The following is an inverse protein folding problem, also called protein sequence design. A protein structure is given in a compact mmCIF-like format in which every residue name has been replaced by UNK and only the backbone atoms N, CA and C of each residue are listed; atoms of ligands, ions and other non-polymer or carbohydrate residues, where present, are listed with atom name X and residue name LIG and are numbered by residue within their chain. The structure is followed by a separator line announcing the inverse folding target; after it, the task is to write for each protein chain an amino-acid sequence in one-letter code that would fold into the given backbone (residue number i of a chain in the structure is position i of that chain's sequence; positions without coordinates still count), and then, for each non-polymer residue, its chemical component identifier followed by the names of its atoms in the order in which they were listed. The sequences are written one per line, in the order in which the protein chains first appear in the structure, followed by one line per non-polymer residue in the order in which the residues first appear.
data_IF_446958066801
#
_entry.id   IF_446958066801
#
_cell.length_a   1.000
_cell.length_b   1.000
_cell.length_c   1.000
_cell.angle_alpha   90.00
_cell.angle_beta   90.00
_cell.angle_gamma   90.00
#
_symmetry.space_group_name_H-M   'P 1'
#
loop_
_entity.id
_entity.type
_entity.pdbx_description
1 polymer ?
#
# COMPACT_ATOMS: atom_id res chain seq x y z
N UNK A 1 8.75 -9.60 10.52
CA UNK A 1 8.15 -10.04 9.19
C UNK A 1 7.37 -10.99 9.50
N UNK A 2 6.00 -11.49 8.80
CA UNK A 2 5.88 -12.71 8.26
C UNK A 2 4.88 -12.87 9.38
N UNK A 3 4.40 -14.02 9.03
CA UNK A 3 3.16 -14.83 10.31
C UNK A 3 4.31 -16.07 11.20
N UNK A 4 3.52 -16.17 12.44
CA UNK A 4 3.95 -17.40 13.27
C UNK A 4 3.77 -18.93 12.15
N UNK A 5 4.50 -19.87 12.64
CA UNK A 5 4.56 -20.96 12.17
C UNK A 5 3.38 -21.58 12.84
N UNK A 6 2.06 -22.26 11.99
CA UNK A 6 1.09 -22.69 12.43
C UNK A 6 -0.01 -22.08 12.66
N UNK A 7 -0.31 -20.29 12.56
CA UNK A 7 -0.88 -19.60 12.37
C UNK A 7 -2.30 -19.71 11.47
N UNK A 8 -3.68 -20.05 11.97
CA UNK A 8 -4.54 -20.99 11.33
C UNK A 8 -5.27 -19.42 10.31
N UNK A 9 -4.35 -18.36 10.49
CA UNK A 9 -4.89 -17.44 9.45
C UNK A 9 -4.20 -16.87 8.64
N UNK A 10 -2.92 -17.65 8.17
CA UNK A 10 -1.74 -17.39 7.30
C UNK A 10 -2.48 -17.64 5.95
N UNK A 11 -1.74 -16.70 4.78
CA UNK A 11 -2.62 -17.32 3.93
C UNK A 11 -2.00 -18.71 3.04
N UNK A 12 -2.85 -18.91 2.03
CA UNK A 12 -2.60 -20.62 1.77
C UNK A 12 -0.96 -20.50 1.24
N UNK A 13 -0.43 -21.55 1.15
CA UNK A 13 0.74 -22.14 0.53
C UNK A 13 2.14 -21.53 1.65
N UNK A 14 2.14 -20.83 2.52
CA UNK A 14 3.32 -20.51 3.29
C UNK A 14 3.98 -19.30 2.80
N UNK A 15 3.29 -18.62 2.02
CA UNK A 15 3.40 -17.30 1.44
C UNK A 15 4.32 -16.48 2.50
N UNK A 16 4.07 -16.21 3.51
CA UNK A 16 4.20 -15.23 4.71
C UNK A 16 5.26 -16.09 5.38
N UNK A 17 5.83 -17.12 4.85
CA UNK A 17 6.91 -18.46 5.59
C UNK A 17 8.28 -17.87 5.23
N UNK A 18 9.41 -18.43 5.82
CA UNK A 18 8.83 -18.64 7.54
C UNK A 18 9.05 -16.94 8.26
N UNK A 19 8.40 -16.92 9.37
CA UNK A 19 8.48 -15.04 10.46
C UNK A 19 9.67 -15.37 10.57
N UNK A 20 10.94 -14.54 10.54
CA UNK A 20 11.68 -13.91 10.86
C UNK A 20 11.88 -12.04 11.35
N UNK A 21 13.51 -12.20 11.61
CA UNK A 21 13.37 -10.91 12.27
C UNK A 21 14.51 -10.11 11.29
N UNK A 22 13.72 -9.22 11.14
CA UNK A 22 14.65 -8.08 10.34
C UNK A 22 14.86 -6.47 11.54
N UNK A 23 15.86 -6.06 10.84
CA UNK A 23 16.43 -4.83 11.94
C UNK A 23 16.48 -3.99 10.89
N UNK A 24 16.08 -2.71 10.61
CA UNK A 24 16.00 -1.23 9.80
C UNK A 24 16.90 -0.78 10.75
N UNK A 25 18.37 -0.40 10.18
CA UNK A 25 18.70 0.35 10.72
C UNK A 25 18.90 1.95 10.44
N UNK A 26 18.52 2.21 9.34
CA UNK A 26 18.43 3.62 8.90
C UNK A 26 16.93 4.28 9.24
N UNK A 27 17.06 5.80 9.45
CA UNK A 27 15.55 6.17 9.08
C UNK A 27 14.89 7.16 8.33
N UNK A 28 13.59 6.35 7.92
CA UNK A 28 13.23 6.86 6.70
C UNK A 28 11.36 7.27 7.28
N UNK A 29 11.28 7.91 5.86
CA UNK A 29 9.95 8.58 6.27
C UNK A 29 9.19 8.02 5.46
N UNK A 30 7.61 7.64 5.56
CA UNK A 30 6.32 6.67 4.80
C UNK A 30 5.91 7.88 4.67
N UNK A 31 4.89 7.93 3.64
CA UNK A 31 3.67 8.70 2.90
C UNK A 31 2.70 8.15 3.96
N UNK A 32 1.92 9.09 4.10
CA UNK A 32 0.96 9.30 5.42
C UNK A 32 -0.30 8.44 4.96
N UNK A 33 -0.62 8.91 3.77
CA UNK A 33 -1.53 7.91 2.92
C UNK A 33 -0.87 7.48 1.80
N UNK A 34 -2.18 6.44 1.09
CA UNK A 34 -1.49 6.53 -0.59
C UNK A 34 -1.70 7.39 -1.56
N UNK A 35 -0.79 7.43 -2.50
CA UNK A 35 -1.06 8.63 -3.51
C UNK A 35 -2.14 8.26 -4.23
N UNK A 36 -2.88 9.59 -3.80
CA UNK A 36 -4.26 9.86 -4.70
C UNK A 36 -4.56 10.02 -5.75
N UNK A 37 -5.13 9.94 -6.57
CA UNK A 37 -5.63 10.15 -7.76
C UNK A 37 -5.22 11.30 -8.55
N UNK A 38 -5.58 12.52 -7.02
CA UNK A 38 -5.13 14.04 -7.77
C UNK A 38 -3.91 14.62 -7.84
N UNK A 39 -2.76 13.23 -6.73
CA UNK A 39 -1.51 13.65 -6.80
C UNK A 39 -0.82 13.07 -8.26
N UNK A 40 -1.31 12.07 -8.44
CA UNK A 40 -1.07 10.93 -9.77
C UNK A 40 -1.58 11.93 -11.05
N UNK A 41 -2.49 12.45 -10.59
CA UNK A 41 -2.84 13.19 -12.16
C UNK A 41 -2.26 14.42 -12.29
N UNK A 42 -1.61 15.10 -11.58
CA UNK A 42 -0.53 16.03 -11.36
C UNK A 42 0.83 15.00 -12.31
N UNK A 43 1.45 14.27 -11.83
CA UNK A 43 2.35 13.45 -12.43
C UNK A 43 2.14 13.45 -13.65
N UNK A 44 1.02 12.86 -14.19
CA UNK A 44 0.24 12.62 -15.51
C UNK A 44 0.47 13.17 -16.45
N UNK A 45 -0.16 14.59 -15.90
CA UNK A 45 -0.19 15.84 -16.99
C UNK A 45 1.42 16.61 -16.76
N UNK A 46 2.41 16.04 -15.92
CA UNK A 46 3.33 16.85 -16.16
C UNK A 46 4.51 16.16 -17.41
N UNK A 47 4.63 14.75 -17.09
CA UNK A 47 5.09 13.51 -17.85
C UNK A 47 5.06 13.29 -19.34
N UNK A 48 3.67 13.41 -19.47
CA UNK A 48 2.95 13.25 -20.30
C UNK A 48 2.53 11.74 -20.45
N UNK A 49 2.55 11.21 -19.47
CA UNK A 49 2.06 9.73 -18.97
C UNK A 49 0.98 8.91 -19.78
N UNK A 50 1.12 8.03 -20.52
CA UNK A 50 0.28 7.17 -21.13
C UNK A 50 -0.98 6.39 -20.53
N UNK A 51 -2.01 6.45 -20.41
CA UNK A 51 -3.04 5.75 -20.18
C UNK A 51 -2.40 3.78 -20.50
N UNK A 52 -3.00 3.27 -20.00
CA UNK A 52 -2.96 1.69 -19.93
C UNK A 52 -3.84 1.64 -21.13
N UNK A 53 -3.56 0.30 -21.61
CA UNK A 53 -4.94 -0.22 -22.67
C UNK A 53 -5.68 -1.06 -22.20
N UNK A 54 -6.38 -0.38 -21.01
CA UNK A 54 -7.43 -1.07 -20.01
C UNK A 54 -6.89 -1.59 -18.95
N UNK A 55 -7.63 -1.80 -17.62
CA UNK A 55 -7.86 -1.77 -16.54
C UNK A 55 -8.13 -3.22 -16.00
N UNK A 56 -7.79 -4.20 -15.45
CA UNK A 56 -8.44 -5.18 -14.79
C UNK A 56 -9.61 -4.80 -13.42
N UNK A 57 -10.76 -5.66 -13.66
CA UNK A 57 -11.66 -5.18 -12.84
C UNK A 57 -12.02 -6.95 -11.64
N UNK A 58 -12.68 -6.12 -10.63
CA UNK A 58 -13.03 -7.13 -10.05
C UNK A 58 -14.53 -7.57 -10.40
N UNK A 59 -14.83 -8.82 -11.11
CA UNK A 59 -16.24 -9.31 -11.17
C UNK A 59 -16.14 -10.50 -10.39
N UNK A 60 -16.10 -11.26 -9.59
CA UNK A 60 -16.12 -12.18 -9.06
C UNK A 60 -16.69 -13.52 -9.38
N UNK A 61 -16.17 -14.84 -10.01
CA UNK A 61 -14.91 -15.46 -9.67
C UNK A 61 -13.88 -14.45 -10.35
N UNK A 62 -13.93 -13.86 -11.47
CA UNK A 62 -13.24 -13.30 -12.50
C UNK A 62 -12.45 -11.80 -12.26
N UNK A 63 -11.56 -11.68 -12.95
CA UNK A 63 -10.59 -10.56 -12.96
C UNK A 63 -10.71 -10.17 -14.33
N UNK A 64 -11.57 -9.74 -15.15
CA UNK A 64 -11.17 -9.69 -16.61
C UNK A 64 -10.90 -8.04 -16.81
N UNK A 65 -9.89 -7.95 -17.75
CA UNK A 65 -9.31 -6.51 -18.77
C UNK A 65 -10.45 -5.88 -19.23
N UNK A 66 -10.57 -5.04 -19.04
CA UNK A 66 -11.91 -3.98 -19.73
C UNK A 66 -10.96 -2.79 -20.71
N UNK A 67 -11.56 -2.47 -22.04
CA UNK A 67 -10.68 -1.80 -22.53
C UNK A 67 -11.13 -0.47 -22.26
N UNK A 68 -10.30 0.64 -22.21
CA UNK A 68 -10.78 2.43 -21.97
C UNK A 68 -10.66 2.70 -20.80
N UNK A 69 -10.55 1.56 -19.70
CA UNK A 69 -10.42 1.59 -18.12
C UNK A 69 -8.77 1.91 -18.20
N UNK A 70 -8.59 3.55 -16.24
CA UNK A 70 -7.36 3.61 -16.38
C UNK A 70 -7.60 4.29 -15.21
N UNK A 71 -6.25 4.84 -14.96
CA UNK A 71 -5.79 5.83 -13.25
C UNK A 71 -7.47 6.86 -13.08
N UNK A 72 -7.69 7.32 -14.27
CA UNK A 72 -8.62 8.79 -14.64
C UNK A 72 -10.06 8.18 -14.84
N UNK A 73 -9.88 6.89 -15.89
CA UNK A 73 -11.24 6.46 -16.25
C UNK A 73 -11.61 5.06 -15.36
N UNK A 74 -12.30 5.28 -13.98
CA UNK A 74 -12.40 3.60 -13.61
C UNK A 74 -13.84 3.17 -13.39
N UNK A 75 -14.15 2.27 -13.07
CA UNK A 75 -15.47 1.22 -13.09
C UNK A 75 -16.09 1.71 -12.03
N UNK A 76 -15.94 2.62 -11.20
CA UNK A 76 -16.58 2.96 -10.29
C UNK A 76 -16.20 4.67 -9.81
N UNK A 77 -17.08 5.43 -9.21
CA UNK A 77 -16.68 6.98 -8.46
C UNK A 77 -15.56 6.83 -7.89
N UNK A 78 -14.58 8.00 -8.86
CA UNK A 78 -13.47 8.15 -7.89
C UNK A 78 -13.54 9.94 -7.47
N UNK A 79 -13.13 10.52 -6.56
CA UNK A 79 -12.45 12.13 -6.02
C UNK A 79 -11.01 11.96 -6.90
N UNK A 80 -10.23 13.50 -6.57
CA UNK A 80 -9.23 13.81 -6.09
C UNK A 80 -8.55 12.71 -4.93
N UNK A 81 -9.34 12.54 -4.15
CA UNK A 81 -9.24 12.52 -2.69
C UNK A 81 -8.63 10.66 -2.72
N UNK A 82 -9.08 10.08 -3.29
CA UNK A 82 -9.31 8.53 -3.79
C UNK A 82 -7.53 8.04 -3.89
N UNK A 83 -7.03 7.00 -3.27
CA UNK A 83 -6.68 6.47 -3.79
C UNK A 83 -6.05 6.07 -5.38
N UNK A 84 -5.27 6.80 -6.04
CA UNK A 84 -4.96 6.01 -7.87
C UNK A 84 -4.62 4.41 -7.59
N UNK A 85 -5.85 3.95 -8.37
CA UNK A 85 -5.36 2.53 -9.09
C UNK A 85 -5.42 2.36 -10.21
N UNK A 86 -5.52 1.33 -11.08
CA UNK A 86 -5.33 1.05 -12.61
C UNK A 86 -3.70 1.73 -12.71
N UNK A 87 -2.52 1.52 -12.08
CA UNK A 87 -1.23 1.65 -12.33
C UNK A 87 -0.33 0.68 -11.81
N UNK A 88 0.37 0.53 -12.97
CA UNK A 88 1.30 -0.63 -12.68
C UNK A 88 2.94 -0.24 -12.07
N UNK A 89 3.98 -1.26 -11.62
CA UNK A 89 4.96 -0.86 -10.69
C UNK A 89 5.78 -0.04 -11.42
N UNK A 90 5.70 0.18 -13.34
CA UNK A 90 7.01 0.65 -13.59
C UNK A 90 6.10 2.58 -13.67
N UNK A 91 5.09 2.47 -13.48
CA UNK A 91 4.29 3.71 -13.22
C UNK A 91 4.46 4.60 -11.97
N UNK A 92 4.44 3.60 -11.35
CA UNK A 92 4.47 4.16 -9.90
C UNK A 92 6.05 4.43 -9.17
N UNK A 93 6.69 3.15 -9.99
CA UNK A 93 8.19 3.83 -9.55
C UNK A 93 8.62 5.41 -10.79
N UNK A 94 8.18 5.36 -11.68
CA UNK A 94 8.00 6.65 -13.00
C UNK A 94 7.77 8.26 -11.68
N UNK A 95 6.71 7.69 -11.44
CA UNK A 95 5.65 8.86 -10.05
C UNK A 95 6.74 9.34 -9.12
N UNK A 96 7.62 7.81 -8.44
CA UNK A 96 8.68 8.12 -7.28
C UNK A 96 9.83 9.15 -7.90
N UNK A 97 10.40 8.80 -9.35
CA UNK A 97 11.76 9.51 -9.79
C UNK A 97 10.56 10.72 -10.09
N UNK A 98 9.91 11.30 -10.74
CA UNK A 98 9.59 12.21 -10.89
C UNK A 98 9.40 13.24 -9.52
N UNK A 99 8.98 12.63 -8.52
CA UNK A 99 8.15 13.43 -7.35
C UNK A 99 9.97 13.83 -6.60
N UNK A 100 11.13 12.87 -6.63
CA UNK A 100 12.27 13.24 -6.42
C UNK A 100 12.84 14.46 -7.13
N UNK A 101 12.59 14.23 -8.27
CA UNK A 101 13.34 15.64 -9.57
C UNK A 101 12.36 17.01 -8.58
N UNK A 102 11.47 16.79 -8.67
CA UNK A 102 10.23 18.07 -8.77
C UNK A 102 10.80 18.71 -6.93
N UNK A 103 10.89 17.37 -5.67
CA UNK A 103 11.16 18.15 -4.49
C UNK A 103 12.39 18.10 -4.12
N UNK A 104 13.59 17.77 -4.86
CA UNK A 104 15.11 17.69 -4.61
C UNK A 104 15.47 16.76 -3.36
N UNK A 105 14.30 15.58 -3.45
CA UNK A 105 14.89 14.72 -2.34
C UNK A 105 14.66 12.70 -3.14
N UNK A 106 15.18 12.32 -2.28
CA UNK A 106 14.80 10.82 -3.34
C UNK A 106 13.68 10.10 -2.68
N UNK A 107 12.84 10.21 -3.32
CA UNK A 107 12.00 9.03 -2.52
C UNK A 107 11.49 7.62 -3.82
N UNK A 108 11.03 7.12 -3.29
CA UNK A 108 11.01 4.97 -3.85
C UNK A 108 9.40 4.74 -3.34
N UNK A 109 9.16 3.66 -3.91
CA UNK A 109 8.52 2.87 -3.00
C UNK A 109 8.90 2.24 -1.53
N UNK A 110 8.38 1.62 -0.80
CA UNK A 110 8.86 0.74 0.18
C UNK A 110 9.25 -0.24 -0.16
N UNK A 111 10.16 -1.43 0.55
CA UNK A 111 10.46 -2.52 0.56
C UNK A 111 9.62 -3.35 1.18
N UNK A 112 9.11 -4.17 1.11
CA UNK A 112 8.54 -5.16 1.86
C UNK A 112 8.53 -5.42 3.19
N UNK A 113 9.85 -5.66 3.69
CA UNK A 113 9.80 -5.16 5.87
C UNK A 113 9.57 -3.98 5.86
N UNK A 114 9.87 -3.12 5.14
CA UNK A 114 9.78 -1.50 5.63
C UNK A 114 7.97 -1.51 5.61
N UNK A 115 7.11 -2.14 4.61
CA UNK A 115 5.75 -1.84 4.71
C UNK A 115 5.04 -2.48 5.62
N UNK A 116 6.02 -3.68 5.86
CA UNK A 116 5.13 -4.29 6.63
C UNK A 116 5.53 -3.65 8.68
N UNK A 117 6.83 -2.78 8.43
CA UNK A 117 7.04 -2.64 10.20
C UNK A 117 6.35 -1.34 10.29
N UNK A 118 5.67 -0.41 9.13
CA UNK A 118 4.85 0.40 9.02
C UNK A 118 3.45 0.69 9.35
N UNK A 119 3.34 -0.78 8.25
CA UNK A 119 1.31 -1.30 8.85
C UNK A 119 1.50 -1.64 10.43
N UNK A 120 2.39 -2.72 10.78
CA UNK A 120 2.45 -3.15 12.22
C UNK A 120 2.60 -1.96 13.60
N UNK A 121 3.18 -0.90 13.29
CA UNK A 121 3.82 0.36 14.04
C UNK A 121 3.58 -0.15 15.31
N UNK A 122 4.82 -1.16 15.67
CA UNK A 122 4.89 -1.61 16.81
C UNK A 122 4.06 -2.81 17.37
N UNK A 123 3.05 -3.38 16.87
CA UNK A 123 2.63 -4.46 17.33
C UNK A 123 2.73 -5.95 16.75
N UNK A 124 2.51 -6.98 17.43
CA UNK A 124 2.56 -8.02 16.89
C UNK A 124 1.26 -8.95 16.44
N UNK A 125 0.13 -8.30 16.99
CA UNK A 125 -1.23 -8.36 16.33
C UNK A 125 -1.49 -9.12 14.88
N UNK A 126 -2.80 -9.78 14.89
CA UNK A 126 -2.73 -9.50 13.34
C UNK A 126 -3.33 -8.23 12.52
N UNK A 127 -4.03 -7.39 12.89
CA UNK A 127 -4.48 -5.99 12.49
C UNK A 127 -3.46 -5.23 13.92
N UNK A 128 -2.93 -4.06 13.12
CA UNK A 128 -2.67 -3.11 14.28
C UNK A 128 -3.42 -2.77 15.41
N UNK A 129 -4.78 -2.81 15.11
CA UNK A 129 -5.70 -2.49 16.29
C UNK A 129 -5.69 -3.67 17.01
N UNK A 130 -5.60 -5.06 16.99
CA UNK A 130 -5.21 -6.07 17.31
C UNK A 130 -5.97 -7.26 17.30
N UNK A 131 -6.93 -8.16 17.39
CA UNK A 131 -7.09 -9.22 16.98
C UNK A 131 -8.86 -9.56 16.44
N UNK A 132 -9.36 -8.57 17.00
CA UNK A 132 -10.83 -8.70 16.75
C UNK A 132 -11.19 -7.84 15.58
N UNK A 133 -11.43 -8.56 14.77
CA UNK A 133 -11.82 -8.25 13.38
C UNK A 133 -13.17 -7.72 13.11
N UNK A 134 -13.86 -7.41 14.17
CA UNK A 134 -15.45 -6.53 14.18
C UNK A 134 -15.16 -5.10 14.49
N UNK A 135 -14.26 -5.25 15.15
CA UNK A 135 -13.60 -3.74 14.67
C UNK A 135 -13.33 -3.13 13.28
N UNK A 136 -13.08 -3.63 12.62
CA UNK A 136 -12.13 -3.52 11.31
C UNK A 136 -13.06 -1.79 10.42
N UNK A 137 -14.11 -2.07 9.92
CA UNK A 137 -14.65 -1.18 10.05
C UNK A 137 -14.25 0.33 10.48
N UNK A 138 -13.81 0.19 11.59
CA UNK A 138 -13.15 1.55 12.10
C UNK A 138 -11.58 1.82 11.48
N UNK A 139 -11.08 1.17 11.08
CA UNK A 139 -9.90 0.89 10.82
C UNK A 139 -8.89 0.81 9.27
N UNK A 140 -10.31 0.07 8.50
CA UNK A 140 -9.90 -0.18 7.45
C UNK A 140 -11.13 -0.61 6.45
N UNK A 141 -11.09 -0.44 5.14
CA UNK A 141 -11.91 -0.63 3.98
C UNK A 141 -11.75 -2.21 3.37
N UNK A 142 -12.65 -2.86 3.47
CA UNK A 142 -12.48 -4.52 2.96
C UNK A 142 -14.27 -4.92 3.18
N UNK A 143 -14.07 -6.01 2.73
CA UNK A 143 -15.83 -6.53 2.46
C UNK A 143 -15.99 -6.83 3.41
N UNK A 144 -17.16 -5.88 3.28
CA UNK A 144 -18.11 -5.54 4.18
C UNK A 144 -19.97 -5.83 3.78
N UNK A 145 -20.67 -5.54 4.94
CA UNK A 145 -21.72 -5.55 4.71
C UNK A 145 -22.21 -4.49 3.56
N UNK A 146 -21.73 -2.85 3.47
CA UNK A 146 -22.06 -2.41 2.67
C UNK A 146 -21.52 -3.11 1.27
N UNK A 147 -20.25 -3.62 1.06
CA UNK A 147 -20.38 -4.00 -0.33
C UNK A 147 -20.90 -5.09 -0.75
N UNK A 148 -20.74 -6.25 0.16
CA UNK A 148 -22.23 -7.18 -0.53
C UNK A 148 -23.85 -7.12 -0.03
N UNK A 149 -24.46 -5.61 0.40
CA UNK A 149 -25.50 -5.06 0.14
C UNK A 149 -25.64 -4.60 -1.31
N UNK A 150 -24.69 -4.02 -1.88
CA UNK A 150 -24.49 -3.69 -3.13
C UNK A 150 -24.61 -5.00 -4.17
N UNK A 151 -24.27 -5.45 -3.58
CA UNK A 151 -23.87 -6.73 -4.56
C UNK A 151 -24.00 -8.39 -4.18
N UNK A 152 -25.48 -8.66 -3.57
CA UNK A 152 -25.88 -9.76 -2.95
C UNK A 152 -25.61 -10.69 -3.76
N UNK A 153 -26.04 -10.99 -4.51
CA UNK A 153 -25.46 -12.32 -5.37
C UNK A 153 -24.01 -12.64 -5.70
N UNK A 154 -22.96 -11.17 -5.83
CA UNK A 154 -21.22 -11.71 -5.81
C UNK A 154 -21.07 -12.52 -4.93
N UNK A 155 -20.42 -13.60 -5.20
CA UNK A 155 -19.75 -14.61 -4.50
C UNK A 155 -18.35 -13.68 -3.77
N UNK A 156 -18.45 -12.78 -3.02
CA UNK A 156 -17.32 -12.40 -2.02
C UNK A 156 -16.35 -13.47 -1.34
N UNK A 157 -17.26 -14.15 -0.88
CA UNK A 157 -16.57 -15.26 -0.06
C UNK A 157 -15.45 -16.27 -1.04
N UNK A 158 -15.50 -15.78 -2.54
CA UNK A 158 -14.77 -17.30 -2.92
C UNK A 158 -13.15 -16.35 -3.44
N UNK A 159 -13.21 -15.33 -3.29
CA UNK A 159 -11.84 -14.35 -3.56
C UNK A 159 -10.52 -14.82 -2.47
N UNK A 160 -11.22 -15.60 -1.69
CA UNK A 160 -10.21 -16.05 0.03
C UNK A 160 -9.93 -17.57 -0.55
N UNK A 161 -8.97 -17.89 -0.69
CA UNK A 161 -8.40 -19.48 -0.45
C UNK A 161 -9.02 -20.12 1.04
N UNK A 162 -9.20 -21.11 0.04
CA UNK A 162 -10.17 -22.09 1.36
C UNK A 162 -9.67 -22.33 2.72
N UNK A 163 -9.69 -21.46 3.63
CA UNK A 163 -10.20 -21.43 5.52
C UNK A 163 -12.04 -21.68 5.23
N UNK A 164 -11.96 -22.59 5.79
CA UNK A 164 -13.70 -22.59 6.04
C UNK A 164 -13.54 -21.99 7.15
N UNK A 165 -12.90 -21.34 8.01
CA UNK A 165 -13.48 -20.66 8.81
C UNK A 165 -13.06 -18.88 9.12
N UNK A 166 -12.83 -18.48 7.39
CA UNK A 166 -12.53 -17.12 7.32
C UNK A 166 -13.18 -16.67 6.21
N UNK A 167 -13.65 -17.03 5.21
CA UNK A 167 -14.24 -16.34 4.07
C UNK A 167 -14.87 -15.81 4.50
N UNK A 168 -15.33 -15.19 5.63
CA UNK A 168 -16.89 -14.14 5.48
C UNK A 168 -16.35 -12.96 5.68
N UNK A 169 -17.35 -12.24 5.72
CA UNK A 169 -17.35 -10.69 4.92
C UNK A 169 -17.49 -9.95 6.82
N UNK A 170 -16.77 -8.85 6.63
CA UNK A 170 -16.84 -7.97 7.79
C UNK A 170 -18.51 -7.87 8.44
N UNK A 171 -18.73 -8.11 9.90
CA UNK A 171 -19.93 -8.11 10.21
C UNK A 171 -20.39 -6.42 10.80
N UNK A 172 -19.55 -5.71 10.05
CA UNK A 172 -20.26 -4.08 9.86
C UNK A 172 -20.43 -3.31 8.68
N UNK A 173 -20.24 -1.75 8.86
CA UNK A 173 -20.74 -1.22 7.80
C UNK A 173 -19.17 -0.14 7.92
N UNK A 174 -18.31 -0.32 6.86
CA UNK A 174 -17.53 0.75 6.59
C UNK A 174 -18.14 1.99 6.05
N UNK A 175 -18.64 2.35 5.15
CA UNK A 175 -19.53 2.82 4.27
C UNK A 175 -19.31 2.77 2.93
N UNK A 176 -18.16 2.41 2.38
CA UNK A 176 -17.77 2.13 0.95
C UNK A 176 -17.80 1.25 0.47
N UNK A 177 -18.10 1.28 -0.95
CA UNK A 177 -18.73 0.14 -1.63
C UNK A 177 -17.37 -0.48 -2.92
N UNK A 178 -16.62 0.76 -3.14
CA UNK A 178 -15.36 0.26 -3.56
C UNK A 178 -13.95 1.39 -2.93
N UNK A 179 -13.13 2.06 -3.22
CA UNK A 179 -12.32 2.71 -2.72
C UNK A 179 -12.77 3.88 -1.73
N UNK A 180 -11.92 4.31 -0.94
CA UNK A 180 -11.97 5.76 0.00
C UNK A 180 -11.16 6.47 0.05
N UNK A 181 -11.81 8.19 0.03
CA UNK A 181 -11.11 9.28 0.11
C UNK A 181 -10.10 8.33 1.34
N UNK A 182 -8.36 8.58 0.70
CA UNK A 182 -7.75 8.51 1.91
C UNK A 182 -7.59 8.81 3.41
N UNK A 183 -7.50 8.22 4.43
CA UNK A 183 -7.49 9.15 5.69
C UNK A 183 -9.01 8.73 6.04
N UNK A 184 -10.06 8.11 5.31
CA UNK A 184 -11.22 7.98 6.02
C UNK A 184 -11.30 7.35 7.13
N UNK A 185 -10.37 6.29 7.34
CA UNK A 185 -10.79 5.73 8.76
C UNK A 185 -9.53 6.03 9.76
N UNK A 186 -9.35 5.17 10.88
CA UNK A 186 -8.60 5.33 11.90
C UNK A 186 -7.03 4.81 12.13
N UNK A 187 -6.19 6.17 12.03
CA UNK A 187 -4.79 5.64 11.67
C UNK A 187 -4.25 4.24 12.60
N UNK A 188 -3.12 4.24 11.87
CA UNK A 188 -2.42 3.14 13.29
C UNK A 188 -1.12 3.60 14.09
N UNK A 189 -0.61 3.49 14.84
CA UNK A 189 0.32 3.72 16.15
C UNK A 189 0.99 5.20 15.51
N UNK A 190 1.97 4.39 14.37
CA UNK A 190 2.91 5.56 13.57
C UNK A 190 2.22 6.34 12.61
N UNK A 191 0.51 7.21 12.96
CA UNK A 191 -0.33 7.65 11.93
C UNK A 191 -0.11 7.68 10.90
N UNK A 192 0.02 6.46 9.93
CA UNK A 192 0.10 6.21 8.71
C UNK A 192 -1.56 5.72 8.62
N UNK A 193 -2.62 5.92 7.52
CA UNK A 193 -3.81 5.82 7.45
C UNK A 193 -4.25 4.39 6.11
N UNK A 194 -4.86 3.93 5.80
CA UNK A 194 -5.02 2.89 5.17
C UNK A 194 -4.27 1.75 4.90
N UNK A 195 -3.25 1.44 5.96
CA UNK A 195 -2.60 0.43 5.97
C UNK A 195 -2.97 -0.99 5.54
N UNK A 196 -4.39 -1.93 6.21
CA UNK A 196 -4.85 -2.39 6.21
C UNK A 196 -6.00 -2.27 5.72
N UNK A 197 -6.40 -2.16 4.31
CA UNK A 197 -7.52 -2.15 3.63
C UNK A 197 -7.17 -0.77 2.54
N UNK A 198 -8.36 -0.43 1.23
CA UNK A 198 -8.71 0.37 0.74
C UNK A 198 -8.36 0.27 -0.86
N UNK A 199 -6.56 -0.02 -0.57
CA UNK A 199 -6.04 -0.15 -2.13
C UNK A 199 -4.62 -1.58 -2.01
N UNK A 200 -4.40 -2.33 -2.09
CA UNK A 200 -3.17 -2.72 -2.10
C UNK A 200 -1.89 -2.01 -2.51
N UNK A 201 -0.67 -1.95 -2.27
CA UNK A 201 0.54 -1.26 -2.93
C UNK A 201 1.50 -1.97 -3.32
N UNK A 202 1.64 -1.44 -4.62
CA UNK A 202 3.58 -2.17 -4.74
C UNK A 202 4.46 -1.26 -3.57
N UNK A 203 5.47 -2.71 -3.80
CA UNK A 203 6.80 -2.69 -3.18
C UNK A 203 7.87 -3.07 -4.02
N UNK A 204 8.68 -2.38 -3.62
CA UNK A 204 9.89 -2.79 -4.32
C UNK A 204 10.35 -4.42 -4.68
N UNK A 205 10.56 -5.13 -3.57
CA UNK A 205 10.68 -6.33 -3.56
C UNK A 205 10.10 -7.45 -4.99
N UNK A 206 11.28 -8.20 -5.50
CA UNK A 206 10.71 -9.12 -6.16
C UNK A 206 10.17 -10.27 -5.46
N UNK A 207 8.84 -10.67 -6.54
CA UNK A 207 8.09 -12.03 -5.90
C UNK A 207 9.17 -13.08 -5.71
N UNK A 208 8.64 -13.65 -4.33
CA UNK A 208 9.46 -15.13 -3.77
C UNK A 208 8.11 -16.07 -2.94
N UNK A 209 8.06 -17.02 -3.27
CA UNK A 209 6.58 -17.80 -2.50
C UNK A 209 7.25 -17.89 -0.99
N UNK A 210 8.33 -17.42 -0.47
CA UNK A 210 8.70 -17.93 0.72
C UNK A 210 9.58 -17.04 1.07
N UNK A 211 9.67 -16.09 2.41
CA UNK A 211 10.66 -15.45 3.19
C UNK A 211 12.32 -16.00 3.17
N UNK A 212 12.58 -17.30 2.81
CA UNK A 212 13.63 -18.06 2.85
C UNK A 212 14.71 -17.11 2.06
N UNK A 213 16.02 -16.76 2.61
CA UNK A 213 17.00 -16.18 1.85
C UNK A 213 16.31 -14.62 1.96
N UNK A 214 15.11 -14.18 2.26
CA UNK A 214 14.69 -12.71 2.21
C UNK A 214 16.10 -12.03 3.14
N UNK A 215 16.34 -10.84 2.93
CA UNK A 215 16.95 -9.30 3.18
C UNK A 215 16.52 -9.64 4.76
N UNK A 216 17.42 -8.96 5.58
CA UNK A 216 16.67 -9.00 6.96
C UNK A 216 17.86 -7.73 8.15
N UNK A 217 17.88 -6.65 6.37
CA UNK A 217 18.43 -5.39 7.14
C UNK A 217 17.33 -4.12 6.19
N UNK A 218 16.13 -4.62 6.08
CA UNK A 218 15.48 -3.32 5.59
C UNK A 218 15.17 -3.35 4.02
N UNK A 219 16.40 -3.57 3.74
CA UNK A 219 16.65 -3.45 1.98
C UNK A 219 15.52 -4.58 0.98
N UNK A 220 15.17 -4.27 0.03
CA UNK A 220 14.22 -4.91 -0.54
C UNK A 220 14.51 -6.22 -0.93
N UNK A 221 14.40 -7.83 -1.16
CA UNK A 221 14.66 -8.20 -2.26
C UNK A 221 14.83 -8.03 -3.98
N UNK A 222 16.05 -8.32 -4.11
CA UNK A 222 16.30 -8.04 -5.77
C UNK A 222 16.55 -9.26 -6.38
N UNK A 223 16.25 -10.66 -5.73
CA UNK A 223 16.86 -11.83 -6.33
C UNK A 223 15.06 -12.26 -6.53
N UNK A 224 14.92 -13.32 -7.02
CA UNK A 224 13.81 -14.26 -7.62
C UNK A 224 13.12 -13.85 -8.65
N UNK A 225 11.72 -13.86 -9.23
CA UNK A 225 11.05 -13.18 -10.25
C UNK A 225 10.58 -11.98 -10.06
N UNK A 226 11.75 -11.20 -10.89
CA UNK A 226 11.31 -9.64 -10.76
C UNK A 226 10.56 -9.02 -11.78
N UNK A 227 10.01 -10.47 -12.72
CA UNK A 227 9.43 -9.64 -13.84
C UNK A 227 7.37 -9.65 -12.53
N UNK A 228 7.83 -10.42 -11.61
CA UNK A 228 6.83 -10.20 -10.64
C UNK A 228 7.10 -9.73 -9.10
N UNK A 229 6.13 -8.16 -8.76
CA UNK A 229 6.61 -8.00 -7.87
C UNK A 229 5.72 -8.21 -6.85
N UNK A 230 6.20 -7.79 -5.29
CA UNK A 230 5.19 -7.82 -4.05
C UNK A 230 4.10 -7.00 -4.24
N UNK A 231 3.04 -7.20 -3.70
CA UNK A 231 2.25 -5.95 -3.37
C UNK A 231 1.76 -6.00 -1.56
N UNK A 232 1.44 -5.66 -0.93
CA UNK A 232 0.86 -5.41 0.03
C UNK A 232 0.04 -4.60 0.73
N UNK A 233 -0.85 -4.97 1.99
CA UNK A 233 -1.98 -4.44 2.61
C UNK A 233 -2.74 -5.13 1.09
N UNK A 234 -3.98 -5.51 1.99
CA UNK A 234 -5.64 -5.78 1.60
C UNK A 234 -5.88 -4.51 0.90
N UNK A 235 -7.25 -4.87 -0.14
CA UNK A 235 -7.76 -3.98 -0.79
C UNK A 235 -9.53 -3.77 -0.28
N UNK A 236 -10.27 -2.99 -0.96
CA UNK A 236 -11.44 -2.62 -0.47
C UNK A 236 -12.35 -4.18 -1.14
N UNK A 237 -11.81 -5.01 -1.41
CA UNK A 237 -12.44 -6.29 -1.89
C UNK A 237 -11.75 -7.82 -1.05
N UNK A 238 -10.69 -7.04 0.05
CA UNK A 238 -10.26 -8.33 0.61
C UNK A 238 -10.73 -8.33 1.43
N UNK A 239 -11.10 -10.01 1.91
CA UNK A 239 -11.79 -10.23 3.34
C UNK A 239 -10.90 -10.34 5.02
N UNK A 240 -11.21 -10.25 6.00
CA UNK A 240 -10.43 -10.64 6.96
C UNK A 240 -9.05 -11.22 7.12
N UNK A 241 -9.29 -12.25 6.55
CA UNK A 241 -7.73 -13.16 5.86
C UNK A 241 -6.59 -12.08 5.51
N UNK A 242 -7.06 -11.42 4.60
CA UNK A 242 -6.65 -10.86 3.54
C UNK A 242 -6.37 -9.34 4.40
N UNK A 243 -6.73 -8.93 5.52
CA UNK A 243 -6.23 -7.28 5.83
C UNK A 243 -5.50 -7.44 6.85
N UNK A 244 -4.74 -8.41 7.15
CA UNK A 244 -3.86 -8.83 8.20
C UNK A 244 -2.50 -8.25 7.89
N UNK A 245 -2.10 -7.50 8.48
CA UNK A 245 -0.51 -7.32 8.27
C UNK A 245 0.49 -8.06 8.25
N UNK A 246 0.45 -9.14 7.91
CA UNK A 246 1.55 -10.01 7.21
C UNK A 246 0.90 -10.84 6.09
N UNK A 247 -0.42 -10.26 5.36
CA UNK A 247 -0.40 -10.92 4.72
C UNK A 247 0.43 -10.32 3.26
N UNK A 248 0.60 -11.18 2.34
CA UNK A 248 1.33 -10.56 0.74
C UNK A 248 1.00 -10.78 -0.41
N UNK A 249 0.72 -10.42 -1.37
CA UNK A 249 0.63 -11.01 -2.49
C UNK A 249 1.63 -10.73 -3.69
N UNK A 250 1.18 -10.97 -4.58
CA UNK A 250 2.03 -10.64 -5.84
C UNK A 250 1.61 -10.39 -7.38
N UNK A 251 1.62 -9.74 -8.04
CA UNK A 251 1.49 -9.16 -9.65
C UNK A 251 2.51 -9.27 -10.65
N UNK A 252 2.25 -9.18 -11.59
CA UNK A 252 3.23 -8.73 -12.73
C UNK A 252 3.63 -7.53 -13.08
N UNK A 253 4.89 -6.84 -12.79
CA UNK A 253 5.00 -5.69 -12.96
C UNK A 253 4.18 -4.90 -14.23
N UNK A 254 3.58 -4.69 -15.65
CA UNK A 254 2.80 -4.40 -15.81
C UNK A 254 1.34 -4.41 -15.83
N UNK A 255 0.61 -4.80 -14.96
CA UNK A 255 -0.57 -5.15 -14.40
C UNK A 255 -1.11 -4.28 -14.24
N UNK A 256 -2.28 -4.07 -14.97
CA UNK A 256 -2.86 -2.62 -14.08
C UNK A 256 -4.58 -2.73 -13.24
N UNK A 257 -4.94 -2.64 -12.22
CA UNK A 257 -5.90 -3.54 -11.77
C UNK A 257 -6.89 -2.36 -11.02
N UNK A 258 -7.98 -2.68 -10.18
CA UNK A 258 -8.76 -1.80 -9.78
C UNK A 258 -8.87 -1.27 -8.19
N UNK A 259 -8.01 -2.41 -7.53
CA UNK A 259 -7.68 -2.50 -6.52
C UNK A 259 -6.27 -2.24 -6.15
N UNK A 260 -5.22 -1.92 -6.88
CA UNK A 260 -3.91 -1.75 -6.69
C UNK A 260 -3.23 -0.42 -6.73
N UNK A 261 -2.88 -0.22 -6.18
CA UNK A 261 -1.78 1.54 -6.17
C UNK A 261 -1.18 1.73 -5.10
N UNK A 262 -0.33 2.37 -4.58
CA UNK A 262 1.05 2.52 -3.90
C UNK A 262 1.31 3.85 -3.04
N UNK A 263 2.50 3.70 -2.01
CA UNK A 263 2.73 4.83 -1.16
C UNK A 263 4.17 5.17 -1.39
N UNK A 264 4.36 6.14 -1.12
CA UNK A 264 5.78 6.69 -1.13
C UNK A 264 6.84 6.57 0.00
N UNK A 265 8.22 6.37 -0.12
CA UNK A 265 9.17 6.64 1.14
C UNK A 265 10.10 6.90 0.80
N UNK A 266 11.11 7.64 1.65
CA UNK A 266 12.56 8.12 1.00
C UNK A 266 13.15 8.40 2.65
N UNK A 267 14.59 7.66 2.16
CA UNK A 267 15.25 7.71 3.58
C UNK A 267 16.04 8.79 3.82
N UNK A 268 15.85 9.33 5.26
CA UNK A 268 16.06 10.45 5.74
C UNK A 268 17.41 10.86 6.39
N UNK A 269 18.29 11.37 5.71
CA UNK A 269 19.81 11.41 5.52
C UNK A 269 19.90 12.62 7.16
N UNK A 270 20.46 12.19 8.19
CA UNK A 270 20.93 13.20 9.28
C UNK A 270 21.86 14.07 8.70
N UNK A 271 21.33 15.06 8.45
CA UNK A 271 22.22 16.85 7.79
C UNK A 271 23.00 16.25 9.16
N UNK A 272 24.33 16.41 9.01
CA UNK A 272 25.62 16.54 9.52
C UNK A 272 25.23 18.13 9.56
N UNK A 273 25.52 18.89 10.84
CA UNK A 273 25.87 20.43 10.78
C UNK A 273 26.94 21.03 10.24
N UNK A 274 26.94 21.30 9.47
CA UNK A 274 28.24 22.27 8.71
C UNK A 274 28.64 23.34 10.04
N UNK A 275 29.69 23.12 10.43
CA UNK A 275 30.22 23.97 11.04
C UNK A 275 30.67 25.16 9.99
N UNK A 276 29.83 26.31 9.88
CA UNK A 276 29.77 26.94 9.64
C UNK A 276 29.86 28.56 10.13
N UNK A 277 30.59 29.30 9.92
CA UNK A 277 30.42 30.76 10.54
C UNK A 277 28.89 31.67 9.96
N UNK A 278 28.83 32.21 10.92
CA UNK A 278 27.16 33.32 10.45
C UNK A 278 28.04 34.06 9.46
N UNK A 279 27.27 33.83 8.06
CA UNK A 279 27.19 35.52 7.25
C UNK A 279 25.81 35.99 7.55
N UNK A 280 25.69 36.80 7.69
CA UNK A 280 24.31 37.61 7.55
C UNK A 280 23.98 38.29 6.17
N UNK A 281 23.12 37.70 5.42
CA UNK A 281 22.83 38.05 4.28
C UNK A 281 21.43 37.88 3.56
N UNK A 282 21.01 38.69 3.01
CA UNK A 282 19.36 39.29 2.88
C UNK A 282 18.51 38.26 2.40
N UNK A 283 17.19 38.71 2.82
CA UNK A 283 16.15 37.76 2.39
C UNK A 283 15.83 37.33 1.08
N UNK A 284 15.50 36.08 0.86
CA UNK A 284 14.57 35.21 -0.21
C UNK A 284 13.66 34.66 0.17
N UNK A 285 12.56 35.61 -0.10
CA UNK A 285 10.74 34.78 0.37
C UNK A 285 10.78 33.29 -0.42
N UNK A 286 10.38 32.17 1.04
CA UNK A 286 10.34 30.99 0.38
C UNK A 286 9.03 31.22 -0.39
N UNK A 287 9.24 30.82 -1.58
CA UNK A 287 8.33 30.15 -3.05
C UNK A 287 7.52 29.11 -1.77
N UNK A 288 5.96 29.37 -1.95
CA UNK A 288 5.20 28.35 -1.87
C UNK A 288 5.42 26.64 -1.43
N UNK A 289 5.74 26.43 -0.34
CA UNK A 289 6.02 25.29 -0.07
C UNK A 289 4.66 24.27 -0.52
N UNK A 290 4.70 23.25 -1.20
CA UNK A 290 3.60 22.25 -2.31
C UNK A 290 3.83 21.15 -0.78
N UNK A 291 2.38 21.39 -0.09
CA UNK A 291 2.42 20.34 1.14
C UNK A 291 1.89 19.34 1.03
N UNK A 292 2.83 18.09 0.23
CA UNK A 292 3.19 17.29 0.25
C UNK A 292 2.59 16.29 1.44
N UNK A 293 1.43 15.75 2.28
CA UNK A 293 1.34 15.60 3.55
C UNK A 293 2.72 14.52 3.64
N UNK A 294 3.50 15.38 4.52
CA UNK A 294 4.63 14.32 5.22
C UNK A 294 4.27 13.17 5.80
N UNK A 295 4.12 11.89 5.76
CA UNK A 295 3.98 11.27 6.36
C UNK A 295 5.03 11.28 7.81
N UNK A 296 4.69 10.52 8.76
CA UNK A 296 5.32 10.24 9.72
C UNK A 296 6.84 9.60 9.73
N UNK A 297 8.18 10.50 10.33
CA UNK A 297 9.27 10.03 10.24
C UNK A 297 9.40 8.66 11.26
N UNK A 298 9.66 7.67 10.94
CA UNK A 298 9.60 6.45 11.55
C UNK A 298 11.52 6.29 12.08
N UNK A 299 11.47 6.49 13.26
CA UNK A 299 12.99 6.61 14.15
C UNK A 299 12.81 5.27 14.41
N UNK A 300 14.07 4.55 14.76
CA UNK A 300 14.32 3.39 15.62
C UNK A 300 14.18 3.93 16.70
N UNK A 301 13.49 2.75 17.42
CA UNK A 301 14.11 2.42 19.16
C UNK A 301 14.41 1.01 19.08
#
# INVERSE_FOLDING_TARGET
MGSPAGDPHQALHGIEQPQHRVTIRYTFAVGKFEVTRGEYARFALETRQRDPDGCNVHEPPNWPKKAGLSWHTTPFPQTGRDPVVCVSWYQAEAYTRWLSRKTGHTYRLLSESEWEYAARAGTSTEFFWGNDEKRSCEYANGVDLTLVGRFPTAKWESAAPRNPNRGHVLPCHDGHVFTSPVGSYKPNPFGLYDMEGNVAEWVMDCWSPSYVGAPTDGSPRTSGDCTVRVNRGPAWDSNPTGLRSAYRWNDPIWLHVVDLGFRVARNIVARTPRGGTARTGLGMQPRAALNFGVGSVLHRR
#
